data_IF_641398694591
#
_entry.id   IF_641398694591
#
_cell.length_a   1.000
_cell.length_b   1.000
_cell.length_c   1.000
_cell.angle_alpha   90.00
_cell.angle_beta   90.00
_cell.angle_gamma   90.00
#
_symmetry.space_group_name_H-M   'P 1'
#
loop_
_entity.id
_entity.type
_entity.pdbx_description
1 polymer ?
#
# COMPACT_ATOMS: atom_id res chain seq x y z
N UNK A 1 -1.24 10.74 -3.53
CA UNK A 1 -1.87 9.04 -4.55
C UNK A 1 -2.07 7.76 -3.53
N UNK A 2 -2.80 7.50 -3.27
CA UNK A 2 -3.28 6.33 -2.70
C UNK A 2 -2.79 5.13 -3.48
N UNK A 3 -1.40 4.82 -3.46
CA UNK A 3 -1.13 3.46 -4.39
C UNK A 3 -2.54 2.61 -4.62
N UNK A 4 -2.86 2.17 -5.24
CA UNK A 4 -3.80 0.86 -5.70
C UNK A 4 -3.36 -0.02 -5.34
N UNK A 5 -2.37 -0.39 -4.58
CA UNK A 5 -1.21 -1.34 -3.95
C UNK A 5 -2.30 -2.47 -2.77
N UNK A 6 -3.28 -3.21 -3.98
CA UNK A 6 -4.43 -4.06 -2.97
C UNK A 6 -3.52 -4.89 -2.82
N UNK A 7 -3.27 -5.51 -1.11
CA UNK A 7 -2.82 -6.74 -0.81
C UNK A 7 -3.10 -7.76 -1.00
N UNK A 8 -3.14 -8.80 -2.14
CA UNK A 8 -3.68 -9.25 -3.00
C UNK A 8 -3.38 -10.53 -1.90
N UNK A 9 -3.97 -11.12 -0.69
CA UNK A 9 -3.72 -12.40 -0.22
C UNK A 9 -4.37 -13.64 -1.37
N UNK A 10 -3.10 -14.65 -1.67
CA UNK A 10 -3.64 -15.99 -2.38
C UNK A 10 -4.35 -16.73 -1.50
N UNK A 11 -5.48 -16.85 -0.67
CA UNK A 11 -6.13 -18.07 -0.18
C UNK A 11 -5.97 -19.26 -0.77
N UNK A 12 -5.46 -20.13 -0.74
CA UNK A 12 -5.71 -21.32 -1.04
C UNK A 12 -6.67 -21.97 -0.04
N UNK A 13 -7.93 -21.66 -0.09
CA UNK A 13 -8.57 -22.56 0.63
C UNK A 13 -9.32 -23.28 -0.46
N UNK A 14 -8.89 -24.99 -0.01
CA UNK A 14 -9.65 -26.38 -0.88
C UNK A 14 -11.20 -26.22 -1.20
N UNK A 15 -11.32 -25.60 -1.97
CA UNK A 15 -12.94 -26.24 -2.34
C UNK A 15 -14.17 -24.77 -2.23
N UNK A 16 -14.24 -24.22 -3.33
CA UNK A 16 -15.72 -23.43 -3.36
C UNK A 16 -16.30 -24.81 -2.87
N UNK A 17 -17.13 -24.65 -2.15
CA UNK A 17 -18.95 -25.38 -2.04
C UNK A 17 -19.61 -24.20 -2.48
N UNK A 18 -20.25 -24.43 -3.13
CA UNK A 18 -21.32 -22.93 -3.51
C UNK A 18 -21.86 -23.53 -1.90
N UNK A 19 -22.04 -21.96 -1.45
CA UNK A 19 -23.13 -22.21 -0.16
C UNK A 19 -24.52 -21.30 -0.40
N UNK A 20 -25.05 -22.78 -1.43
CA UNK A 20 -26.48 -23.07 -1.21
C UNK A 20 -26.68 -23.85 0.12
N UNK A 21 -26.53 -22.76 1.36
CA UNK A 21 -26.97 -23.32 2.72
C UNK A 21 -28.36 -23.20 2.99
N UNK A 22 -29.46 -23.78 2.47
CA UNK A 22 -30.93 -23.88 2.96
C UNK A 22 -30.63 -24.11 4.07
N UNK A 23 -30.79 -22.55 4.84
CA UNK A 23 -31.13 -22.85 6.68
C UNK A 23 -31.34 -20.96 6.55
N UNK A 24 -32.68 -20.80 7.01
CA UNK A 24 -32.77 -19.38 7.45
C UNK A 24 -32.69 -18.03 6.85
N UNK A 25 -32.41 -17.59 5.40
CA UNK A 25 -31.74 -17.00 4.87
C UNK A 25 -31.61 -15.09 4.92
N UNK A 26 -30.33 -15.61 6.23
CA UNK A 26 -30.42 -13.90 6.60
C UNK A 26 -30.24 -12.83 5.19
N UNK A 27 -31.31 -12.05 5.14
CA UNK A 27 -31.20 -11.33 4.15
C UNK A 27 -29.79 -10.17 3.79
N UNK A 28 -29.50 -10.60 2.68
CA UNK A 28 -27.77 -9.31 3.09
C UNK A 28 -27.99 -8.61 2.16
N UNK A 29 -27.11 -7.06 2.07
CA UNK A 29 -27.44 -6.26 1.31
C UNK A 29 -25.69 -5.94 1.08
N UNK A 30 -25.52 -5.41 -0.32
CA UNK A 30 -24.33 -4.60 -0.43
C UNK A 30 -24.56 -3.02 -1.04
N UNK A 31 -23.22 -2.73 -0.47
CA UNK A 31 -23.09 -1.39 -0.25
C UNK A 31 -21.80 -0.86 -0.97
N UNK A 32 -21.98 0.30 -1.78
CA UNK A 32 -20.75 0.46 -2.28
C UNK A 32 -20.30 1.94 -1.26
N UNK A 33 -18.87 1.59 -0.86
CA UNK A 33 -17.89 2.29 0.62
C UNK A 33 -16.96 2.67 -0.34
N UNK A 34 -16.51 3.94 0.08
CA UNK A 34 -15.60 4.87 -0.29
C UNK A 34 -15.09 5.23 1.16
N UNK A 35 -13.62 5.66 1.24
CA UNK A 35 -13.03 6.69 2.59
C UNK A 35 -13.02 7.98 2.04
N UNK A 36 -12.86 8.87 2.92
CA UNK A 36 -12.84 10.31 3.65
C UNK A 36 -11.75 10.05 4.90
N UNK A 37 -10.44 10.18 4.61
CA UNK A 37 -9.45 10.60 5.57
C UNK A 37 -9.09 12.17 5.63
N UNK A 38 -9.36 12.28 7.11
CA UNK A 38 -9.20 13.50 7.58
C UNK A 38 -7.49 14.34 7.71
N UNK A 39 -6.68 13.16 7.83
CA UNK A 39 -5.09 13.94 7.38
C UNK A 39 -4.31 13.42 6.32
N UNK A 40 -5.47 13.55 5.41
CA UNK A 40 -4.46 13.38 3.86
C UNK A 40 -5.18 14.64 2.78
N UNK A 41 -4.43 15.23 2.39
CA UNK A 41 -4.66 16.53 1.81
C UNK A 41 -6.10 15.99 0.63
N UNK A 42 -6.52 16.74 0.45
CA UNK A 42 -8.26 16.83 -0.32
C UNK A 42 -8.06 16.27 -2.24
N UNK A 43 -6.96 15.30 -2.43
CA UNK A 43 -6.91 14.60 -3.38
C UNK A 43 -6.80 13.28 -3.68
N UNK A 44 -7.19 12.59 -2.57
CA UNK A 44 -7.60 11.27 -2.59
C UNK A 44 -8.48 10.63 -3.38
N UNK A 45 -9.10 9.82 -4.53
CA UNK A 45 -10.14 9.62 -4.69
C UNK A 45 -9.88 7.58 -4.22
N UNK A 46 -10.12 7.64 -2.85
CA UNK A 46 -10.58 6.47 -2.50
C UNK A 46 -11.37 5.18 -2.74
N UNK A 47 -10.51 4.21 -3.17
CA UNK A 47 -10.98 3.42 -3.98
C UNK A 47 -12.37 2.35 -3.51
N UNK A 48 -13.25 2.41 -4.40
CA UNK A 48 -14.59 1.97 -4.27
C UNK A 48 -15.00 0.12 -3.51
N UNK A 49 -14.97 -0.02 -2.66
CA UNK A 49 -15.35 -1.28 -2.48
C UNK A 49 -16.90 -1.11 -2.10
N UNK A 50 -16.86 -2.84 -2.53
CA UNK A 50 -18.24 -3.28 -2.19
C UNK A 50 -18.19 -4.12 -0.83
N UNK A 51 -18.68 -3.88 0.09
CA UNK A 51 -19.14 -4.10 1.76
C UNK A 51 -20.39 -5.07 1.91
N UNK A 52 -20.60 -6.64 2.21
CA UNK A 52 -21.75 -7.23 2.46
C UNK A 52 -21.98 -7.15 3.48
N UNK A 53 -23.36 -7.24 4.25
CA UNK A 53 -23.92 -6.83 5.95
C UNK A 53 -24.94 -7.98 5.61
N UNK A 54 -25.60 -8.06 7.08
CA UNK A 54 -26.95 -8.22 7.09
C UNK A 54 -27.54 -7.38 6.72
N UNK A 55 -29.04 -7.45 6.19
CA UNK A 55 -29.95 -6.46 6.41
C UNK A 55 -30.38 -5.82 7.38
N UNK A 56 -30.34 -6.64 8.30
CA UNK A 56 -30.37 -5.88 9.43
C UNK A 56 -29.57 -5.36 10.64
N UNK A 57 -27.79 -5.28 10.03
CA UNK A 57 -26.70 -4.58 10.12
C UNK A 57 -27.06 -3.37 10.66
N UNK A 58 -26.75 -2.68 11.94
CA UNK A 58 -26.33 -1.16 12.23
C UNK A 58 -24.64 -0.73 11.65
N UNK A 59 -24.89 1.28 11.63
CA UNK A 59 -24.19 1.94 11.51
C UNK A 59 -23.07 1.64 11.48
N UNK A 60 -23.11 0.92 13.33
CA UNK A 60 -21.59 0.36 14.01
C UNK A 60 -21.01 -0.95 12.90
N UNK A 61 -21.85 -1.82 13.10
CA UNK A 61 -21.29 -3.03 12.17
C UNK A 61 -20.69 -2.77 11.09
N UNK A 62 -21.32 -1.72 10.46
CA UNK A 62 -21.08 -0.98 8.87
C UNK A 62 -19.44 -0.22 8.65
N UNK A 63 -19.48 0.62 9.95
CA UNK A 63 -17.81 1.29 10.50
C UNK A 63 -17.69 0.11 10.25
N UNK A 64 -17.51 -1.00 11.43
CA UNK A 64 -16.47 -2.10 11.54
C UNK A 64 -15.85 -2.72 10.20
N UNK A 65 -17.11 -3.42 9.41
CA UNK A 65 -16.55 -4.27 7.93
C UNK A 65 -16.30 -2.75 7.23
N UNK A 66 -16.35 -2.01 7.13
CA UNK A 66 -15.36 -1.28 6.35
C UNK A 66 -14.02 -1.08 6.63
N UNK A 67 -13.94 -0.42 7.98
CA UNK A 67 -12.38 -0.33 8.85
C UNK A 67 -11.61 -1.76 8.57
N UNK A 68 -12.24 -3.07 8.43
CA UNK A 68 -11.17 -4.32 8.81
C UNK A 68 -11.33 -4.37 7.35
N UNK A 69 -12.07 -4.28 6.34
CA UNK A 69 -12.03 -4.44 4.33
C UNK A 69 -10.56 -3.75 3.85
N UNK A 70 -11.00 -2.32 4.34
CA UNK A 70 -9.49 -1.40 3.75
C UNK A 70 -8.72 -1.80 4.90
N UNK A 71 -8.67 -1.85 5.59
CA UNK A 71 -7.07 -2.90 6.40
C UNK A 71 -6.61 -3.54 5.94
N UNK A 72 -7.33 -4.92 5.61
CA UNK A 72 -6.60 -5.71 5.04
C UNK A 72 -6.25 -5.78 3.48
N UNK A 73 -7.23 -4.93 2.65
CA UNK A 73 -6.65 -4.82 1.27
C UNK A 73 -5.41 -3.99 0.93
N UNK A 74 -5.87 -2.52 1.64
CA UNK A 74 -4.61 -1.61 1.56
C UNK A 74 -3.90 -1.40 2.64
N UNK A 75 -2.40 -1.56 2.34
CA UNK A 75 -1.08 -1.17 3.15
C UNK A 75 -1.04 -0.41 3.94
N UNK A 76 -1.48 0.68 3.17
CA UNK A 76 -1.29 2.18 3.62
C UNK A 76 -2.92 2.51 4.77
N UNK A 77 -3.67 1.84 4.62
CA UNK A 77 -4.90 1.76 5.42
C UNK A 77 -4.91 0.71 7.03
N UNK A 78 -3.48 -0.05 7.48
CA UNK A 78 -3.40 -0.98 8.25
C UNK A 78 -3.93 0.00 9.16
N UNK A 79 -3.82 0.66 9.40
CA UNK A 79 -3.97 1.87 11.05
C UNK A 79 -5.11 2.41 10.41
N UNK A 80 -6.13 2.66 9.64
CA UNK A 80 -7.14 3.16 9.59
C UNK A 80 -7.97 3.11 10.37
N UNK A 81 -8.88 3.84 11.01
CA UNK A 81 -10.19 3.51 12.26
C UNK A 81 -11.28 4.19 11.51
N UNK A 82 -11.68 3.93 11.40
CA UNK A 82 -13.62 4.32 10.56
C UNK A 82 -14.38 5.16 12.14
N UNK A 83 -14.54 6.45 11.60
CA UNK A 83 -14.80 7.41 13.11
C UNK A 83 -16.29 7.73 12.75
N UNK A 84 -16.75 8.03 11.45
CA UNK A 84 -18.45 8.53 11.34
C UNK A 84 -18.91 8.16 9.51
N UNK A 85 -19.90 7.96 9.23
CA UNK A 85 -20.74 7.69 8.31
C UNK A 85 -20.97 9.13 7.92
N UNK A 86 -20.59 9.95 6.53
CA UNK A 86 -21.24 10.62 6.01
C UNK A 86 -22.70 10.53 5.62
N UNK A 87 -23.19 11.67 5.85
CA UNK A 87 -24.75 12.17 5.99
C UNK A 87 -25.50 11.27 6.98
N UNK A 88 -24.89 10.66 7.71
CA UNK A 88 -25.42 9.67 8.88
C UNK A 88 -25.34 10.28 10.34
N UNK A 89 -26.02 10.89 11.21
CA UNK A 89 -25.61 12.14 12.28
C UNK A 89 -25.09 11.54 13.58
N UNK A 90 -24.68 12.08 14.27
CA UNK A 90 -23.69 11.79 14.97
C UNK A 90 -24.23 11.02 16.21
N UNK A 91 -23.60 9.84 16.63
CA UNK A 91 -24.01 8.85 17.17
C UNK A 91 -25.47 7.85 16.99
N UNK A 92 -25.24 7.67 15.97
CA UNK A 92 -26.27 6.51 15.22
C UNK A 92 -25.58 5.17 15.33
N UNK A 93 -24.68 4.62 15.70
CA UNK A 93 -24.04 3.23 15.80
C UNK A 93 -24.88 2.03 15.94
N UNK A 94 -25.94 2.68 16.86
CA UNK A 94 -27.27 1.41 16.72
C UNK A 94 -28.01 1.29 16.05
N UNK A 95 -28.66 2.13 15.12
CA UNK A 95 -29.26 2.55 14.30
C UNK A 95 -28.99 1.37 13.05
N UNK A 96 -30.17 0.80 12.32
CA UNK A 96 -30.22 0.00 10.91
C UNK A 96 -29.73 1.05 10.18
N UNK A 97 -28.56 0.48 9.62
CA UNK A 97 -28.00 0.89 8.01
C UNK A 97 -29.45 1.24 7.20
N UNK A 98 -29.79 0.12 7.23
CA UNK A 98 -31.47 0.02 6.21
C UNK A 98 -32.70 1.60 6.74
N UNK A 99 -32.36 2.01 5.66
CA UNK A 99 -33.62 3.61 6.32
C UNK A 99 -32.68 4.66 6.20
N UNK A 100 -31.56 4.68 6.59
CA UNK A 100 -30.64 6.00 6.60
C UNK A 100 -29.70 5.78 5.44
N UNK A 101 -29.75 5.23 4.18
CA UNK A 101 -28.96 5.04 3.26
C UNK A 101 -29.69 4.17 1.79
N UNK A 102 -29.78 5.28 1.64
CA UNK A 102 -30.15 4.64 -0.27
C UNK A 102 -29.62 3.78 -0.79
N UNK A 103 -30.73 2.73 -1.43
CA UNK A 103 -30.07 0.89 -2.02
C UNK A 103 -29.51 2.01 -3.32
N UNK A 104 -27.74 2.07 -3.34
CA UNK A 104 -27.47 1.85 -4.79
C UNK A 104 -26.48 3.43 -4.40
N UNK A 105 -26.75 3.98 -3.63
CA UNK A 105 -25.79 5.10 -2.85
C UNK A 105 -24.58 4.58 -2.51
N UNK A 106 -23.35 5.17 -2.86
CA UNK A 106 -22.14 5.68 -2.53
C UNK A 106 -22.06 5.83 -1.12
N UNK A 107 -21.80 5.16 0.17
CA UNK A 107 -21.28 5.34 1.40
C UNK A 107 -20.17 5.96 1.56
N UNK A 108 -20.22 6.78 1.74
CA UNK A 108 -18.51 7.73 1.88
C UNK A 108 -18.42 7.17 3.93
N UNK A 109 -17.10 7.03 4.39
CA UNK A 109 -16.84 6.66 5.19
C UNK A 109 -15.54 7.39 6.36
N UNK A 110 -15.68 8.36 7.17
CA UNK A 110 -14.87 9.58 7.80
C UNK A 110 -13.88 8.34 8.57
N UNK A 111 -12.97 8.87 8.41
CA UNK A 111 -11.95 8.24 9.39
C UNK A 111 -10.57 8.86 9.34
N UNK A 112 -9.65 8.40 9.81
CA UNK A 112 -8.36 8.21 10.34
C UNK A 112 -6.80 7.35 10.45
N UNK A 113 -5.88 7.59 9.74
CA UNK A 113 -4.95 6.68 9.88
C UNK A 113 -3.89 7.12 10.72
N UNK A 114 -3.42 6.58 11.66
CA UNK A 114 -2.38 7.01 12.36
C UNK A 114 -1.15 6.43 11.64
N UNK A 115 -0.36 7.25 11.12
CA UNK A 115 1.12 6.85 10.97
C UNK A 115 1.86 6.66 12.27
N UNK A 116 2.70 5.14 12.06
CA UNK A 116 3.59 4.84 12.74
C UNK A 116 4.40 5.74 11.86
N UNK A 117 4.79 6.59 13.00
CA UNK A 117 6.60 7.19 12.77
C UNK A 117 7.14 6.04 13.46
N UNK A 118 8.22 5.35 12.59
CA UNK A 118 8.82 4.51 12.92
C UNK A 118 10.00 5.09 13.83
N UNK A 119 10.38 4.46 14.70
CA UNK A 119 11.19 5.07 15.72
C UNK A 119 12.28 4.61 15.05
N UNK A 120 12.84 5.72 14.64
CA UNK A 120 14.27 5.81 14.12
C UNK A 120 15.05 6.99 14.59
N UNK A 121 15.21 6.60 15.76
CA UNK A 121 16.45 8.17 16.45
C UNK A 121 16.61 9.07 16.36
N UNK A 122 16.72 9.67 17.50
CA UNK A 122 16.65 11.87 17.75
C UNK A 122 18.25 11.83 17.28
N UNK A 123 17.69 12.72 15.64
CA UNK A 123 18.57 14.22 15.59
C UNK A 123 17.60 15.00 15.03
N UNK A 124 17.46 15.96 16.01
CA UNK A 124 16.72 17.22 15.54
C UNK A 124 18.07 17.91 14.20
N UNK A 125 17.15 18.48 13.54
CA UNK A 125 17.54 20.10 12.79
C UNK A 125 16.66 20.33 11.89
N UNK A 126 15.64 21.22 12.56
CA UNK A 126 14.81 22.40 12.47
C UNK A 126 14.83 22.92 10.75
N UNK A 127 13.61 22.34 9.74
CA UNK A 127 13.43 23.30 8.83
C UNK A 127 12.05 22.93 8.00
N UNK A 128 11.50 24.21 8.08
CA UNK A 128 9.81 24.18 7.54
C UNK A 128 9.95 24.47 6.14
N UNK A 129 9.48 23.62 5.23
CA UNK A 129 9.30 23.98 4.05
C UNK A 129 8.50 22.62 3.25
N UNK A 130 7.18 22.72 3.04
CA UNK A 130 6.19 21.76 1.84
C UNK A 130 6.83 20.47 1.48
N UNK A 131 6.97 19.67 2.53
CA UNK A 131 7.04 18.04 2.06
C UNK A 131 5.36 17.59 1.61
N UNK A 132 5.36 18.00 -0.39
CA UNK A 132 4.30 17.38 -0.85
C UNK A 132 4.23 15.99 -0.20
N UNK A 133 3.30 15.40 0.34
CA UNK A 133 3.45 13.49 0.81
C UNK A 133 2.98 13.06 -0.67
N UNK A 134 4.16 12.64 -1.25
CA UNK A 134 4.33 11.50 -2.51
C UNK A 134 4.43 10.42 -1.57
N UNK A 135 3.24 9.72 -1.12
CA UNK A 135 3.51 8.03 -0.87
C UNK A 135 3.39 7.20 -2.24
N UNK A 136 4.29 7.89 -3.05
CA UNK A 136 5.24 6.65 -3.73
C UNK A 136 6.10 6.19 -2.69
N UNK A 137 5.95 4.55 -2.48
CA UNK A 137 6.69 4.17 -1.43
C UNK A 137 8.25 4.67 -0.81
N UNK A 138 8.01 4.88 0.28
CA UNK A 138 9.69 5.21 0.27
C UNK A 138 10.43 4.95 -0.76
N UNK A 139 11.23 6.12 -1.14
CA UNK A 139 12.57 5.90 -1.66
C UNK A 139 13.23 5.03 -0.85
N UNK A 140 13.47 3.59 -0.60
CA UNK A 140 14.46 3.24 -0.38
C UNK A 140 15.69 4.02 -1.01
N UNK A 141 16.16 5.17 -0.72
CA UNK A 141 16.58 5.67 -1.70
C UNK A 141 17.69 5.70 -2.56
N UNK A 142 17.35 5.27 -3.72
CA UNK A 142 17.75 4.22 -4.72
C UNK A 142 19.70 4.66 -4.67
N UNK A 143 19.90 3.73 -4.06
CA UNK A 143 21.07 3.54 -3.53
C UNK A 143 22.22 4.01 -4.70
N UNK A 144 22.40 5.20 -4.98
CA UNK A 144 23.73 4.91 -6.29
C UNK A 144 24.79 5.12 -5.45
N UNK A 145 25.15 3.84 -6.04
CA UNK A 145 26.81 3.53 -5.49
C UNK A 145 27.46 3.57 -6.27
N UNK A 146 28.06 4.17 -7.38
CA UNK A 146 29.20 4.13 -8.88
C UNK A 146 30.63 4.52 -8.39
N UNK A 147 31.15 3.65 -9.20
CA UNK A 147 32.60 3.90 -8.92
C UNK A 147 33.14 5.79 -9.23
N UNK A 148 32.23 6.28 -9.54
CA UNK A 148 32.92 7.61 -9.72
C UNK A 148 32.65 8.79 -8.86
N UNK A 149 31.76 8.36 -7.81
CA UNK A 149 31.26 8.97 -6.67
C UNK A 149 30.18 9.69 -6.92
N UNK A 150 29.06 9.37 -7.93
CA UNK A 150 27.99 9.81 -7.94
C UNK A 150 26.88 9.20 -6.98
N UNK A 151 26.55 9.93 -5.91
CA UNK A 151 25.32 9.39 -4.91
C UNK A 151 24.10 9.81 -5.05
N UNK A 152 23.69 10.51 -6.40
CA UNK A 152 22.31 10.60 -7.14
C UNK A 152 22.53 10.31 -8.54
N UNK A 153 21.11 10.35 -9.24
CA UNK A 153 20.99 10.15 -10.70
C UNK A 153 21.07 11.82 -11.19
N UNK A 154 22.11 11.64 -11.88
CA UNK A 154 22.27 13.15 -12.55
C UNK A 154 22.03 12.59 -14.31
N UNK A 155 20.95 11.76 -14.63
CA UNK A 155 20.40 11.36 -15.71
C UNK A 155 21.31 10.40 -16.31
N UNK A 156 22.13 10.31 -16.96
CA UNK A 156 23.17 9.17 -16.85
C UNK A 156 22.68 8.06 -17.09
N UNK A 157 22.88 7.35 -18.02
CA UNK A 157 22.28 5.74 -18.16
C UNK A 157 22.40 4.82 -17.15
N UNK A 158 21.00 4.27 -16.07
CA UNK A 158 22.07 3.58 -14.89
C UNK A 158 21.63 1.95 -14.78
N UNK A 159 21.81 1.11 -14.19
CA UNK A 159 21.95 -0.33 -13.48
C UNK A 159 21.69 -0.49 -12.71
N UNK A 160 20.59 -1.59 -12.06
CA UNK A 160 20.61 -2.13 -10.52
C UNK A 160 21.63 -3.01 -10.36
N UNK A 161 21.62 -3.27 -9.44
CA UNK A 161 22.65 -4.52 -9.04
C UNK A 161 21.94 -5.53 -8.55
N UNK A 162 21.77 -6.75 -9.44
CA UNK A 162 20.47 -8.14 -8.81
C UNK A 162 20.71 -8.45 -7.75
N UNK A 163 21.93 -8.23 -6.83
CA UNK A 163 22.68 -8.87 -5.93
C UNK A 163 22.65 -7.77 -4.39
N UNK A 164 22.74 -6.49 -4.81
CA UNK A 164 22.98 -5.55 -3.84
C UNK A 164 21.93 -4.12 -3.43
N UNK A 165 20.87 -4.73 -4.75
CA UNK A 165 20.35 -3.43 -5.70
C UNK A 165 20.79 -1.58 -5.54
N UNK A 166 22.20 -2.05 -5.11
CA UNK A 166 22.89 -0.45 -5.76
C UNK A 166 22.73 -0.32 -7.31
N UNK A 167 22.78 0.93 -7.28
CA UNK A 167 22.91 1.77 -8.81
C UNK A 167 24.06 2.16 -8.93
N UNK A 168 24.46 1.69 -10.44
CA UNK A 168 25.85 2.28 -11.38
C UNK A 168 25.19 2.92 -12.81
N UNK A 169 26.30 4.01 -12.90
CA UNK A 169 26.18 4.07 -14.06
C UNK A 169 26.37 3.07 -15.09
N UNK A 170 25.86 2.82 -16.12
CA UNK A 170 25.71 1.74 -17.24
C UNK A 170 27.37 1.43 -17.47
N UNK A 171 27.99 3.23 -18.19
CA UNK A 171 29.16 3.40 -18.74
C UNK A 171 30.63 3.03 -17.47
N UNK A 172 30.38 3.34 -16.42
CA UNK A 172 31.15 3.35 -15.23
C UNK A 172 31.31 1.62 -15.31
N UNK A 173 30.18 0.60 -15.15
CA UNK A 173 30.53 -0.55 -15.06
C UNK A 173 30.44 -1.75 -16.65
N UNK A 174 31.19 -0.31 -17.35
CA UNK A 174 31.68 -1.10 -18.81
C UNK A 174 30.79 -1.59 -19.71
N UNK A 175 29.39 -1.37 -20.02
CA UNK A 175 28.26 -1.60 -20.84
C UNK A 175 27.99 -0.19 -21.40
N UNK A 176 28.29 -0.32 -22.69
CA UNK A 176 28.24 0.65 -23.67
C UNK A 176 27.05 1.04 -23.88
N UNK A 177 26.76 2.39 -24.04
CA UNK A 177 25.42 3.02 -24.49
C UNK A 177 24.64 2.14 -26.02
N UNK A 178 25.32 1.56 -26.71
CA UNK A 178 25.27 0.54 -27.78
C UNK A 178 24.23 -0.75 -27.53
N UNK A 179 24.98 -1.28 -26.31
CA UNK A 179 24.80 -2.84 -25.67
C UNK A 179 23.39 -2.70 -25.02
N UNK A 180 22.74 -3.40 -25.25
CA UNK A 180 20.94 -3.84 -24.62
C UNK A 180 21.83 -4.23 -22.88
N UNK A 181 21.14 -3.52 -22.25
CA UNK A 181 21.12 -3.66 -20.58
C UNK A 181 20.96 -4.94 -20.02
N UNK A 182 22.35 -5.80 -19.67
CA UNK A 182 22.18 -7.46 -19.37
C UNK A 182 21.30 -7.15 -18.73
N UNK A 183 20.57 -8.86 -18.98
CA UNK A 183 19.82 -9.84 -18.03
C UNK A 183 19.90 -9.90 -16.36
N UNK A 184 21.13 -9.36 -16.52
CA UNK A 184 21.64 -10.04 -15.02
C UNK A 184 23.04 -8.94 -14.86
N UNK A 185 22.67 -8.01 -14.13
CA UNK A 185 23.63 -6.86 -13.79
C UNK A 185 24.31 -7.43 -11.99
N UNK A 186 25.71 -7.03 -12.49
CA UNK A 186 26.14 -7.58 -10.68
C UNK A 186 27.08 -6.52 -10.89
N UNK A 187 27.16 -5.54 -9.82
CA UNK A 187 28.40 -4.34 -9.62
C UNK A 187 29.88 -5.19 -9.12
N UNK A 188 30.38 -4.49 -9.68
CA UNK A 188 31.83 -4.91 -9.07
C UNK A 188 32.41 -5.45 -7.95
N UNK A 189 31.97 -4.67 -7.06
CA UNK A 189 31.38 -5.37 -5.59
C UNK A 189 31.43 -6.36 -4.69
N UNK A 190 30.32 -6.78 -6.00
CA UNK A 190 29.17 -8.12 -5.45
C UNK A 190 30.04 -9.34 -6.44
N UNK A 191 30.42 -8.53 -7.64
CA UNK A 191 31.65 -9.66 -8.70
C UNK A 191 32.64 -10.22 -7.93
N UNK A 192 33.56 -9.25 -6.84
CA UNK A 192 34.44 -9.22 -6.46
C UNK A 192 34.36 -10.07 -5.05
N UNK A 193 33.12 -10.11 -4.41
CA UNK A 193 32.98 -11.25 -3.22
C UNK A 193 32.27 -12.14 -3.38
N UNK A 194 31.87 -12.35 -4.74
CA UNK A 194 31.36 -13.76 -4.74
C UNK A 194 32.39 -14.39 -5.53
N UNK A 195 33.86 -14.25 -5.81
CA UNK A 195 35.37 -14.53 -6.51
C UNK A 195 35.55 -14.85 -4.99
N UNK A 196 35.38 -14.57 -4.19
CA UNK A 196 36.31 -14.66 -2.62
C UNK A 196 35.49 -16.13 -1.97
N UNK A 197 34.22 -16.88 -2.58
CA UNK A 197 34.26 -18.54 -2.36
C UNK A 197 35.23 -19.37 -2.26
N UNK A 198 36.02 -20.16 -1.22
CA UNK A 198 36.28 -20.98 -1.94
C UNK A 198 35.69 -22.33 -2.68
N UNK A 199 35.85 -22.61 -3.85
CA UNK A 199 35.58 -23.58 -4.31
C UNK A 199 34.91 -24.74 -3.64
N UNK A 200 33.96 -24.81 -3.33
CA UNK A 200 33.48 -25.87 -2.66
C UNK A 200 33.67 -27.56 -3.30
N UNK A 201 34.95 -27.76 -3.19
CA UNK A 201 35.60 -29.15 -3.66
C UNK A 201 34.66 -30.42 -3.09
N UNK A 202 33.90 -30.96 -4.35
CA UNK A 202 33.59 -32.17 -3.80
C UNK A 202 33.67 -33.29 -3.34
#
# INVERSE_FOLDING_TARGET
>A
MVLDTKHFVKDYHEGFAPINSVGVGHVHMNLCCTLLLKNGGPELVAPYETVTLPAHATVGELKWEVQRLFSEMYLGLRTFTAESVAGVGVSQDACPVLGLIDVGSVVVIEGSVVEQQQLADESVHTGSEAASVSEGGGDSERVVDCACGADDDDGERMACCDICEAWQHTRCAGIKDTDDAPHVFVCNRCDNDVLSFPPLSC
#
